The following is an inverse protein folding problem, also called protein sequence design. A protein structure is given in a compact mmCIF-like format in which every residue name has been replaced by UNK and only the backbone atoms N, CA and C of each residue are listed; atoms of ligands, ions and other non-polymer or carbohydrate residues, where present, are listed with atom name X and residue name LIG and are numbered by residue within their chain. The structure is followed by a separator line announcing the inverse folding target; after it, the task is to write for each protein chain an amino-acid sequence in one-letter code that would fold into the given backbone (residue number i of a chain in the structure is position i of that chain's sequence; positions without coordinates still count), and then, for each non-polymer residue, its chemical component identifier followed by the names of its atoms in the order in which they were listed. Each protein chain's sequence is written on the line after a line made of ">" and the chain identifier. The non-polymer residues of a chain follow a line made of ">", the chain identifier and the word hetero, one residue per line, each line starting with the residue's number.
data_IF_732295568401
#
_entry.id   IF_732295568401
#
_cell.length_a   1.000
_cell.length_b   1.000
_cell.length_c   1.000
_cell.angle_alpha   90.00
_cell.angle_beta   90.00
_cell.angle_gamma   90.00
#
_symmetry.space_group_name_H-M   'P 1'
#
loop_
_entity.id
_entity.type
_entity.pdbx_description
1 polymer ?
#
# COMPACT_ATOMS: atom_id res chain seq x y z
N UNK A 1 27.64 -31.79 -74.09
CA UNK A 1 26.59 -31.23 -74.18
C UNK A 1 26.95 -30.20 -73.30
N UNK A 2 27.70 -28.71 -74.05
CA UNK A 2 27.49 -27.89 -75.02
C UNK A 2 26.33 -27.03 -74.02
N UNK A 3 26.91 -25.78 -74.02
CA UNK A 3 26.74 -24.09 -74.67
C UNK A 3 25.20 -23.65 -74.95
N UNK A 4 25.22 -22.30 -74.75
CA UNK A 4 26.17 -21.43 -75.59
C UNK A 4 25.75 -19.74 -74.36
N UNK A 5 27.21 -19.13 -74.05
CA UNK A 5 27.89 -17.82 -75.46
C UNK A 5 26.94 -16.91 -75.97
N UNK A 6 26.87 -15.61 -75.99
CA UNK A 6 27.78 -15.09 -75.96
C UNK A 6 26.86 -13.88 -74.88
N UNK A 7 27.78 -12.33 -74.19
CA UNK A 7 29.10 -11.78 -74.46
C UNK A 7 29.01 -10.55 -75.49
N UNK A 8 29.95 -9.41 -75.07
CA UNK A 8 30.16 -7.95 -75.78
C UNK A 8 28.95 -6.72 -75.89
N UNK A 9 29.61 -5.69 -76.26
CA UNK A 9 30.51 -5.21 -75.81
C UNK A 9 30.62 -3.25 -75.57
N UNK A 10 32.05 -2.74 -75.07
CA UNK A 10 31.74 -1.27 -75.07
C UNK A 10 31.65 -0.74 -76.30
N UNK A 11 31.42 0.90 -76.55
CA UNK A 11 32.78 1.91 -77.15
C UNK A 11 32.98 2.98 -76.24
N UNK A 12 34.24 4.05 -76.44
CA UNK A 12 33.99 5.36 -75.69
C UNK A 12 34.24 6.67 -76.69
N UNK A 13 34.62 7.98 -76.28
CA UNK A 13 34.61 9.02 -76.74
C UNK A 13 33.46 9.49 -77.92
N UNK A 14 33.20 10.44 -78.04
CA UNK A 14 33.65 11.89 -77.06
C UNK A 14 33.31 13.01 -77.66
N UNK A 15 33.39 14.35 -76.93
CA UNK A 15 33.68 15.75 -77.21
C UNK A 15 32.98 16.64 -77.57
N UNK A 16 32.77 17.98 -77.04
CA UNK A 16 32.06 19.34 -77.59
C UNK A 16 30.68 19.86 -77.51
N UNK A 17 30.38 20.99 -77.11
CA UNK A 17 29.22 21.90 -77.32
C UNK A 17 28.55 21.51 -76.27
N UNK A 18 27.50 22.36 -75.79
CA UNK A 18 27.96 23.76 -75.65
C UNK A 18 26.84 24.92 -75.89
N UNK A 19 26.72 25.05 -74.61
CA UNK A 19 25.05 25.56 -73.69
C UNK A 19 25.34 26.63 -72.52
N UNK A 20 25.72 27.87 -72.77
CA UNK A 20 25.80 28.62 -71.69
C UNK A 20 24.19 29.47 -71.03
N UNK A 21 24.11 28.69 -69.74
CA UNK A 21 22.59 29.13 -69.75
C UNK A 21 23.00 30.27 -68.63
N UNK A 22 22.61 31.67 -68.45
CA UNK A 22 23.13 32.47 -67.37
C UNK A 22 21.75 32.63 -65.99
N UNK A 23 21.83 31.26 -65.16
CA UNK A 23 21.02 30.61 -63.87
C UNK A 23 21.03 32.15 -63.05
N UNK A 24 20.61 33.22 -62.58
CA UNK A 24 20.78 34.03 -61.64
C UNK A 24 20.90 33.23 -60.08
N UNK A 25 21.46 33.16 -59.29
CA UNK A 25 22.10 32.75 -58.07
C UNK A 25 21.29 33.04 -56.57
N UNK A 26 20.15 32.62 -56.74
CA UNK A 26 19.11 32.55 -55.97
C UNK A 26 19.28 31.52 -54.91
N UNK A 27 20.41 31.93 -54.06
CA UNK A 27 21.14 30.89 -53.01
C UNK A 27 19.91 30.26 -51.93
N UNK A 28 19.32 29.15 -52.15
CA UNK A 28 18.65 28.65 -51.00
C UNK A 28 19.15 28.38 -50.10
N UNK A 29 19.03 28.90 -49.12
CA UNK A 29 20.07 28.90 -47.61
C UNK A 29 19.17 27.79 -47.53
N UNK A 30 20.30 26.11 -47.63
CA UNK A 30 19.42 25.13 -47.18
C UNK A 30 19.24 25.54 -45.29
N UNK A 31 17.56 24.71 -44.88
CA UNK A 31 17.26 24.37 -44.10
C UNK A 31 18.48 23.98 -42.41
N UNK A 32 18.51 24.36 -41.59
CA UNK A 32 19.90 24.03 -41.00
C UNK A 32 19.16 23.17 -40.53
N UNK A 33 19.74 21.91 -40.39
CA UNK A 33 18.99 20.60 -39.85
C UNK A 33 19.33 20.48 -38.65
N UNK A 34 18.12 20.89 -37.43
CA UNK A 34 18.34 21.12 -36.00
C UNK A 34 19.31 19.85 -35.48
N UNK A 35 20.29 20.04 -35.08
CA UNK A 35 20.46 19.00 -34.09
C UNK A 35 19.41 18.29 -33.29
N UNK A 36 19.69 16.76 -33.67
CA UNK A 36 18.36 16.23 -33.18
C UNK A 36 19.05 16.64 -31.16
N UNK A 37 17.96 16.71 -30.69
CA UNK A 37 17.76 17.29 -29.28
C UNK A 37 18.27 16.32 -28.79
N UNK A 38 19.84 16.03 -27.98
CA UNK A 38 19.72 15.29 -26.65
C UNK A 38 19.25 14.46 -26.20
N UNK A 39 18.51 13.39 -26.75
CA UNK A 39 17.43 12.87 -25.38
C UNK A 39 17.82 12.60 -24.05
N UNK A 40 16.74 13.29 -23.41
CA UNK A 40 16.77 12.70 -21.60
C UNK A 40 17.54 11.64 -21.40
N UNK A 41 18.41 11.29 -20.26
CA UNK A 41 19.41 10.24 -20.39
C UNK A 41 18.42 9.24 -19.91
N UNK A 42 18.14 8.06 -20.58
CA UNK A 42 17.00 7.80 -19.90
C UNK A 42 16.92 6.88 -18.21
N UNK A 43 16.35 6.97 -18.15
CA UNK A 43 15.69 6.35 -16.75
C UNK A 43 15.47 4.64 -16.51
N UNK A 44 16.43 4.28 -16.07
CA UNK A 44 16.13 3.17 -15.88
C UNK A 44 15.61 2.56 -14.51
N UNK A 45 13.84 2.16 -15.15
CA UNK A 45 12.87 1.55 -14.25
C UNK A 45 13.12 0.20 -14.95
N UNK A 46 13.09 -1.15 -13.57
CA UNK A 46 12.73 -1.83 -14.04
C UNK A 46 11.50 -2.54 -14.74
N UNK A 47 11.58 -3.72 -15.67
CA UNK A 47 10.11 -3.87 -16.28
C UNK A 47 9.32 -4.48 -15.12
N UNK A 48 10.30 -5.56 -14.06
CA UNK A 48 9.52 -6.64 -13.60
C UNK A 48 8.03 -6.88 -13.83
N UNK A 49 6.88 -6.66 -13.30
CA UNK A 49 5.92 -7.11 -13.47
C UNK A 49 4.89 -5.32 -13.85
N UNK A 50 5.19 -4.93 -14.01
CA UNK A 50 4.85 -3.16 -14.49
C UNK A 50 4.17 -3.70 -16.00
N UNK A 51 2.62 -2.60 -15.87
CA UNK A 51 2.44 -2.64 -17.50
C UNK A 51 2.99 -1.74 -17.83
N UNK A 52 3.44 -1.99 -19.17
CA UNK A 52 4.60 -1.21 -20.10
C UNK A 52 4.38 0.22 -20.15
N UNK A 53 3.20 0.34 -20.53
CA UNK A 53 2.65 1.45 -20.79
C UNK A 53 3.00 2.67 -19.23
N UNK A 54 2.13 2.09 -18.05
CA UNK A 54 2.65 2.57 -16.82
C UNK A 54 3.95 2.69 -16.53
N UNK A 55 5.19 1.75 -16.37
CA UNK A 55 6.39 1.95 -16.18
C UNK A 55 6.86 2.92 -17.39
N UNK A 56 6.46 3.08 -18.78
CA UNK A 56 7.28 4.24 -19.62
C UNK A 56 6.76 5.49 -19.15
N UNK A 57 5.42 5.65 -18.71
CA UNK A 57 5.19 6.82 -18.21
C UNK A 57 5.55 7.39 -17.12
N UNK A 58 6.21 6.75 -16.26
CA UNK A 58 6.53 6.89 -14.50
C UNK A 58 8.03 7.17 -14.61
N UNK A 59 8.70 6.66 -15.86
CA UNK A 59 10.24 6.13 -16.40
C UNK A 59 9.82 8.01 -16.82
N UNK A 60 9.30 8.10 -17.87
CA UNK A 60 9.34 9.62 -18.56
C UNK A 60 9.03 10.91 -17.17
N UNK A 61 8.35 10.30 -16.29
CA UNK A 61 7.82 11.43 -15.26
C UNK A 61 9.41 11.67 -14.15
N UNK A 62 9.87 10.85 -14.25
CA UNK A 62 11.61 10.24 -12.95
C UNK A 62 12.32 11.44 -14.12
N UNK A 63 12.29 11.05 -15.29
CA UNK A 63 13.40 11.81 -16.03
C UNK A 63 13.08 13.63 -16.51
N UNK A 64 11.95 13.59 -16.25
CA UNK A 64 11.25 14.49 -16.35
C UNK A 64 11.86 16.12 -15.20
N UNK A 65 11.61 15.10 -13.96
CA UNK A 65 11.93 15.75 -12.63
C UNK A 65 12.86 16.14 -12.15
N UNK A 66 13.64 14.75 -12.26
CA UNK A 66 15.09 14.38 -12.02
C UNK A 66 16.24 14.83 -12.28
N UNK A 67 17.18 14.27 -11.53
CA UNK A 67 18.14 15.06 -11.43
C UNK A 67 19.23 15.08 -12.54
N UNK A 68 18.91 14.16 -13.69
CA UNK A 68 19.32 14.28 -15.09
C UNK A 68 18.82 15.63 -15.40
N UNK A 69 17.31 16.14 -15.32
CA UNK A 69 16.65 17.41 -15.84
C UNK A 69 17.13 18.72 -16.02
N UNK A 70 17.44 19.05 -17.11
CA UNK A 70 17.80 20.91 -16.86
C UNK A 70 16.97 21.92 -15.82
N UNK A 71 15.96 21.46 -15.49
CA UNK A 71 15.08 22.46 -14.69
C UNK A 71 15.61 21.46 -12.86
N UNK A 72 15.84 20.70 -12.51
CA UNK A 72 16.59 20.40 -11.64
C UNK A 72 17.02 21.03 -10.99
N UNK A 73 16.86 21.17 -9.24
CA UNK A 73 17.39 22.14 -8.52
C UNK A 73 17.48 21.17 -7.30
N UNK A 74 18.33 20.96 -6.41
CA UNK A 74 19.31 19.90 -5.07
C UNK A 74 18.30 21.14 -4.47
N UNK A 75 17.89 22.23 -4.03
CA UNK A 75 17.20 22.99 -3.31
C UNK A 75 15.83 22.79 -3.02
N UNK A 76 15.10 22.25 -4.32
CA UNK A 76 13.78 21.63 -4.35
C UNK A 76 13.77 20.66 -5.10
N UNK A 77 14.65 19.89 -4.81
CA UNK A 77 14.11 18.48 -4.90
C UNK A 77 12.36 17.77 -4.90
N UNK A 78 12.10 17.23 -6.27
CA UNK A 78 10.72 16.97 -6.83
C UNK A 78 10.41 15.55 -5.67
N UNK A 79 9.44 14.80 -4.86
CA UNK A 79 8.65 14.06 -4.15
C UNK A 79 8.01 13.56 -4.34
N UNK A 80 7.96 12.31 -4.43
CA UNK A 80 6.94 11.33 -4.32
C UNK A 80 6.54 10.70 -3.14
N UNK A 81 4.99 10.43 -3.01
CA UNK A 81 3.93 9.85 -1.50
C UNK A 81 3.54 8.64 -2.20
N UNK A 82 3.56 7.62 -1.05
CA UNK A 82 2.96 6.08 -1.20
C UNK A 82 1.94 5.80 -0.07
N UNK A 83 0.97 5.30 -0.22
CA UNK A 83 0.58 4.74 1.20
C UNK A 83 1.31 3.61 0.85
N UNK A 84 0.81 2.76 2.21
CA UNK A 84 2.05 1.22 2.44
C UNK A 84 1.22 0.24 2.36
N UNK A 85 0.05 -0.18 2.98
CA UNK A 85 -0.54 -1.53 3.32
C UNK A 85 -1.50 -1.34 1.47
N UNK A 86 -1.40 -2.81 1.54
CA UNK A 86 -2.05 -3.22 -0.05
C UNK A 86 -1.55 -2.59 -1.39
N UNK A 87 -0.83 -1.49 -1.15
CA UNK A 87 -0.17 -0.46 -2.47
C UNK A 87 1.60 -0.37 -2.23
N UNK A 88 2.20 -0.29 -1.13
CA UNK A 88 3.46 -1.12 -1.31
C UNK A 88 4.18 -2.28 -0.86
N UNK A 89 3.19 -2.86 -0.23
CA UNK A 89 3.12 -4.18 0.24
C UNK A 89 1.89 -4.97 -0.15
N UNK A 90 1.44 -6.13 -0.45
CA UNK A 90 0.88 -6.99 -0.73
C UNK A 90 -0.13 -7.42 1.07
N UNK A 91 -0.90 -6.90 0.90
CA UNK A 91 -2.16 -6.98 1.74
C UNK A 91 -1.71 -5.94 3.14
N UNK A 92 -2.06 -5.84 4.13
CA UNK A 92 -2.31 -5.23 5.19
C UNK A 92 -1.25 -5.63 6.44
N UNK A 93 -0.33 -4.66 7.12
CA UNK A 93 0.88 -5.63 8.23
C UNK A 93 0.28 -4.79 9.28
N UNK A 94 -0.58 -4.23 9.53
CA UNK A 94 -1.58 -3.62 11.12
C UNK A 94 -2.43 -4.43 10.76
N UNK A 95 -3.25 -5.43 10.34
CA UNK A 95 -4.39 -6.05 10.18
C UNK A 95 -3.50 -7.69 10.56
N UNK A 96 -2.27 -8.19 9.71
CA UNK A 96 -1.21 -9.20 10.06
C UNK A 96 -0.65 -9.39 11.74
N UNK A 97 -0.74 -7.88 11.67
CA UNK A 97 0.33 -7.87 13.24
C UNK A 97 -1.20 -8.05 14.74
N UNK A 98 -1.98 -7.21 14.08
CA UNK A 98 -3.17 -8.19 15.31
C UNK A 98 -3.44 -9.32 15.06
N UNK A 99 -3.68 -9.74 14.13
CA UNK A 99 -3.57 -11.23 14.35
C UNK A 99 -2.63 -12.21 14.59
N UNK A 100 -1.52 -12.10 14.45
CA UNK A 100 -0.13 -12.32 14.90
C UNK A 100 -0.31 -12.11 16.75
N UNK A 101 -0.53 -10.68 16.88
CA UNK A 101 -0.98 -10.34 18.62
C UNK A 101 -1.63 -10.91 19.21
N UNK A 102 -2.78 -11.36 18.34
CA UNK A 102 -4.13 -12.54 18.82
C UNK A 102 -3.07 -13.69 19.11
N UNK A 103 -2.73 -14.47 18.38
CA UNK A 103 -2.16 -15.92 18.06
C UNK A 103 -1.03 -15.83 19.66
N UNK A 104 -0.04 -14.76 19.44
CA UNK A 104 0.67 -15.20 20.76
C UNK A 104 0.76 -14.49 22.15
N UNK A 105 -0.83 -13.81 22.45
CA UNK A 105 -1.39 -13.06 23.30
C UNK A 105 -0.24 -12.18 23.60
N UNK A 106 0.20 -11.44 22.71
CA UNK A 106 1.36 -10.51 22.55
C UNK A 106 0.78 -8.84 23.20
N UNK A 107 -0.30 -9.30 24.65
CA UNK A 107 -0.52 -7.84 25.04
C UNK A 107 -0.17 -7.46 26.33
N UNK A 108 -0.02 -6.23 26.77
CA UNK A 108 0.65 -5.79 28.13
C UNK A 108 -0.60 -5.06 28.82
N UNK A 109 -1.44 -5.85 28.88
CA UNK A 109 -3.03 -4.93 29.35
C UNK A 109 -2.93 -5.81 30.63
N UNK A 110 -3.56 -5.32 31.70
CA UNK A 110 -4.60 -6.08 32.91
C UNK A 110 -5.66 -6.18 32.15
N UNK A 111 -6.51 -7.84 32.79
CA UNK A 111 -7.94 -7.79 32.43
C UNK A 111 -8.64 -6.56 32.41
N UNK A 112 -8.99 -5.47 33.13
CA UNK A 112 -9.21 -4.31 33.22
C UNK A 112 -9.21 -3.70 32.59
N UNK A 113 -7.89 -3.01 31.84
CA UNK A 113 -7.48 -2.44 31.03
C UNK A 113 -7.64 -3.15 29.41
N UNK A 114 -7.76 -4.13 29.38
CA UNK A 114 -8.11 -5.00 28.15
C UNK A 114 -9.48 -5.08 27.78
N UNK A 115 -10.78 -5.20 29.31
CA UNK A 115 -12.05 -4.83 29.12
C UNK A 115 -12.40 -3.59 29.05
N UNK A 116 -11.68 -2.22 29.33
CA UNK A 116 -12.02 -1.01 29.04
C UNK A 116 -11.40 -0.58 27.54
N UNK A 117 -10.41 -1.29 26.84
CA UNK A 117 -9.67 -1.07 25.58
C UNK A 117 -10.46 -1.81 24.74
N UNK A 118 -11.35 -2.88 24.45
CA UNK A 118 -12.24 -2.98 23.55
C UNK A 118 -13.77 -3.02 23.77
N UNK A 119 -13.76 -1.86 24.90
CA UNK A 119 -15.09 -0.61 24.34
C UNK A 119 -14.93 0.45 24.26
N UNK A 120 -13.41 0.87 24.30
CA UNK A 120 -13.17 2.59 24.21
C UNK A 120 -13.39 2.98 22.83
N UNK A 121 -14.34 4.10 22.99
CA UNK A 121 -15.01 4.64 21.98
C UNK A 121 -15.84 5.00 20.98
N UNK A 122 -16.27 2.95 20.91
CA UNK A 122 -17.11 2.23 20.95
C UNK A 122 -18.32 2.45 20.84
N UNK A 123 -19.74 3.24 19.96
CA UNK A 123 -20.59 3.27 20.51
C UNK A 123 -21.71 2.16 21.03
N UNK A 124 -21.96 2.16 21.89
CA UNK A 124 -22.75 1.14 22.52
C UNK A 124 -24.34 0.88 21.55
N UNK A 125 -24.71 -0.86 20.84
CA UNK A 125 -25.83 -0.97 20.44
C UNK A 125 -25.46 -2.29 19.32
N UNK A 126 -26.41 -2.55 19.08
CA UNK A 126 -26.21 -3.68 17.63
C UNK A 126 -24.84 -3.52 16.63
N UNK A 127 -24.44 -4.35 15.77
CA UNK A 127 -23.68 -4.01 14.81
C UNK A 127 -24.06 -4.10 13.60
N UNK A 128 -23.46 -4.06 12.77
CA UNK A 128 -24.51 -4.33 11.21
C UNK A 128 -25.24 -5.43 10.92
N UNK A 129 -26.12 -5.97 10.15
CA UNK A 129 -27.00 -7.48 10.21
C UNK A 129 -26.04 -8.47 9.18
N UNK A 130 -25.05 -7.96 8.94
CA UNK A 130 -24.20 -9.44 8.10
C UNK A 130 -23.44 -9.95 9.73
N UNK A 131 -23.54 -8.94 10.54
CA UNK A 131 -22.88 -9.38 12.14
C UNK A 131 -23.95 -10.12 13.03
N UNK A 132 -23.76 -11.51 12.82
CA UNK A 132 -24.74 -12.32 12.99
C UNK A 132 -23.77 -13.69 14.11
N UNK A 133 -24.49 -14.08 15.01
CA UNK A 133 -24.33 -15.67 15.15
C UNK A 133 -25.10 -16.52 14.66
N UNK A 134 -24.64 -18.13 14.55
CA UNK A 134 -24.65 -19.06 14.32
C UNK A 134 -26.26 -19.22 14.41
N UNK A 135 -27.08 -18.77 15.31
CA UNK A 135 -28.58 -18.97 15.26
C UNK A 135 -29.26 -17.65 14.49
N UNK A 136 -28.15 -16.77 13.84
CA UNK A 136 -28.82 -15.63 13.18
C UNK A 136 -29.20 -14.71 14.16
N UNK A 137 -28.83 -14.74 15.49
CA UNK A 137 -28.89 -12.95 16.11
C UNK A 137 -27.97 -12.11 15.84
N UNK A 138 -28.28 -10.86 15.34
CA UNK A 138 -27.47 -9.66 15.13
C UNK A 138 -27.09 -9.52 16.81
N UNK A 139 -25.70 -9.59 16.31
CA UNK A 139 -24.60 -9.55 18.05
C UNK A 139 -24.64 -7.99 17.89
N UNK A 140 -24.30 -7.26 19.44
CA UNK A 140 -23.85 -5.88 20.46
C UNK A 140 -22.70 -6.06 21.13
N UNK A 141 -22.35 -4.97 20.85
CA UNK A 141 -21.19 -4.63 21.90
C UNK A 141 -20.82 -5.46 22.91
N UNK A 142 -21.75 -5.08 23.84
CA UNK A 142 -21.69 -5.83 25.17
C UNK A 142 -21.45 -7.78 24.89
N UNK A 143 -22.67 -8.10 24.13
CA UNK A 143 -22.37 -9.64 23.89
C UNK A 143 -21.03 -10.30 23.70
N UNK A 144 -20.36 -9.42 22.84
CA UNK A 144 -19.04 -9.84 22.09
C UNK A 144 -17.97 -9.64 23.38
N UNK A 145 -17.74 -8.19 23.96
CA UNK A 145 -17.00 -8.03 25.00
C UNK A 145 -17.10 -8.59 26.23
N UNK A 146 -18.17 -9.16 26.63
CA UNK A 146 -18.37 -9.90 28.11
C UNK A 146 -17.61 -11.06 27.89
N UNK A 147 -18.12 -12.08 26.54
CA UNK A 147 -17.22 -13.42 26.52
C UNK A 147 -15.79 -13.18 26.97
N UNK A 148 -14.92 -11.88 25.65
CA UNK A 148 -13.76 -11.74 25.44
C UNK A 148 -13.68 -11.10 26.85
N UNK A 149 -13.87 -10.65 28.05
CA UNK A 149 -13.57 -10.53 28.91
C UNK A 149 -13.49 -11.65 30.04
N UNK A 150 -14.13 -12.46 29.91
CA UNK A 150 -14.18 -13.87 30.50
C UNK A 150 -13.12 -14.52 29.62
N UNK A 151 -12.92 -14.98 28.60
CA UNK A 151 -11.51 -15.38 27.93
C UNK A 151 -10.30 -15.00 28.10
N UNK A 152 -10.31 -13.92 27.81
CA UNK A 152 -8.94 -12.57 28.42
C UNK A 152 -8.52 -12.65 29.90
N UNK A 153 -9.45 -12.55 30.72
CA UNK A 153 -8.90 -13.03 32.23
C UNK A 153 -8.82 -14.45 32.55
N UNK A 154 -9.36 -15.46 31.61
CA UNK A 154 -8.57 -17.12 31.55
C UNK A 154 -7.23 -16.89 31.09
N UNK A 155 -7.32 -16.68 30.33
CA UNK A 155 -6.04 -16.52 29.10
C UNK A 155 -4.41 -15.76 30.25
N UNK A 156 -4.75 -14.54 30.57
CA UNK A 156 -3.86 -13.69 31.51
C UNK A 156 -3.89 -14.71 32.91
N UNK A 157 -4.72 -14.66 33.17
CA UNK A 157 -4.66 -16.35 34.71
C UNK A 157 -3.32 -17.54 34.46
N UNK A 158 -3.48 -17.83 33.37
CA UNK A 158 -3.26 -19.22 32.83
C UNK A 158 -1.98 -19.11 32.12
N UNK A 159 -1.67 -18.32 30.86
CA UNK A 159 -0.19 -18.49 29.85
C UNK A 159 0.68 -17.74 30.76
N UNK A 160 2.00 -18.38 30.64
CA UNK A 160 3.24 -18.22 31.03
C UNK A 160 3.58 -16.67 30.44
N UNK A 161 3.07 -16.37 29.69
CA UNK A 161 3.00 -14.72 29.09
C UNK A 161 2.83 -13.54 29.81
N UNK A 162 2.20 -14.25 30.62
CA UNK A 162 1.19 -12.98 31.44
C UNK A 162 1.39 -13.49 32.63
N UNK A 163 0.22 -13.47 34.10
CA UNK A 163 0.28 -13.92 35.14
C UNK A 163 0.55 -15.86 35.28
N UNK A 164 -0.07 -16.43 34.73
CA UNK A 164 -0.01 -17.90 34.81
C UNK A 164 1.15 -18.41 34.58
N UNK A 165 1.15 -19.65 33.84
CA UNK A 165 2.25 -21.23 33.91
C UNK A 165 2.47 -22.19 32.77
N UNK A 166 1.30 -21.90 31.91
CA UNK A 166 1.15 -22.69 30.87
C UNK A 166 1.84 -22.05 29.39
N UNK A 167 2.63 -23.22 28.51
CA UNK A 167 2.88 -22.58 27.45
C UNK A 167 2.11 -22.31 26.46
N UNK A 168 2.23 -21.58 25.17
CA UNK A 168 1.73 -20.62 24.53
C UNK A 168 1.22 -22.27 23.72
N UNK A 169 1.50 -23.09 23.26
CA UNK A 169 1.19 -24.41 23.03
C UNK A 169 -0.13 -25.12 23.27
N UNK A 170 0.06 -25.16 25.26
CA UNK A 170 -0.80 -25.40 25.82
C UNK A 170 -2.03 -24.58 25.68
N UNK A 171 -2.12 -23.49 25.85
CA UNK A 171 -3.09 -22.76 25.24
C UNK A 171 -3.83 -22.08 24.82
N UNK A 172 -3.17 -22.53 23.35
CA UNK A 172 -3.83 -22.17 21.79
C UNK A 172 -4.96 -23.64 21.36
N UNK A 173 -4.95 -24.84 22.52
CA UNK A 173 -5.49 -25.75 22.43
C UNK A 173 -6.77 -25.44 23.27
N UNK A 174 -6.50 -24.56 24.10
CA UNK A 174 -8.01 -24.08 24.87
C UNK A 174 -9.42 -23.73 24.36
N UNK A 175 -10.60 -23.83 24.88
CA UNK A 175 -11.78 -23.29 24.29
C UNK A 175 -11.29 -21.45 24.09
N UNK A 176 -11.05 -20.90 25.39
CA UNK A 176 -11.02 -19.85 25.93
C UNK A 176 -10.28 -18.80 24.52
N UNK A 177 -9.02 -19.73 24.17
CA UNK A 177 -8.33 -18.97 22.90
C UNK A 177 -8.58 -18.81 21.72
N UNK A 178 -9.60 -20.60 21.82
CA UNK A 178 -9.84 -20.55 20.35
C UNK A 178 -11.48 -19.45 20.17
N UNK A 179 -12.16 -19.28 21.41
CA UNK A 179 -12.95 -18.36 20.87
C UNK A 179 -12.85 -16.56 21.43
N UNK A 180 -11.46 -16.27 22.18
CA UNK A 180 -10.91 -15.23 22.17
C UNK A 180 -10.51 -14.64 20.76
N UNK A 181 -9.61 -15.61 19.91
CA UNK A 181 -8.96 -15.04 18.40
C UNK A 181 -10.00 -15.04 17.67
N UNK A 182 -11.43 -15.48 17.70
CA UNK A 182 -12.76 -15.84 16.66
C UNK A 182 -13.31 -14.31 17.38
N UNK A 183 -13.66 -13.87 18.27
CA UNK A 183 -14.05 -13.38 18.91
C UNK A 183 -13.72 -11.74 19.02
N UNK A 184 -12.51 -11.34 19.21
CA UNK A 184 -11.56 -10.23 19.43
C UNK A 184 -11.37 -9.32 17.82
N UNK A 185 -11.02 -10.43 16.62
CA UNK A 185 -11.55 -10.59 15.34
C UNK A 185 -12.40 -10.18 14.63
N UNK A 186 -13.53 -11.21 14.95
CA UNK A 186 -14.60 -10.64 14.61
C UNK A 186 -15.37 -9.35 14.89
N UNK A 187 -14.59 -8.78 16.62
CA UNK A 187 -15.06 -7.39 16.99
C UNK A 187 -14.45 -6.53 15.94
N UNK A 188 -13.11 -6.45 15.56
CA UNK A 188 -12.34 -5.43 15.11
C UNK A 188 -13.22 -5.55 13.63
N UNK A 189 -13.60 -6.19 12.90
CA UNK A 189 -14.39 -5.74 11.54
C UNK A 189 -15.92 -5.78 11.91
N UNK A 190 -16.14 -6.04 13.14
CA UNK A 190 -17.71 -5.62 13.32
C UNK A 190 -17.47 -3.35 13.70
N UNK A 191 -16.51 -3.29 14.24
CA UNK A 191 -16.23 -2.03 14.53
C UNK A 191 -16.06 -0.64 13.65
N UNK A 192 -14.98 -1.75 12.91
CA UNK A 192 -15.02 -0.96 11.43
C UNK A 192 -16.34 -0.68 10.54
N UNK A 193 -16.72 -2.18 10.35
CA UNK A 193 -17.99 -1.91 9.44
C UNK A 193 -19.24 -1.36 9.97
N UNK A 194 -19.88 -1.32 11.14
CA UNK A 194 -20.89 -0.27 11.77
C UNK A 194 -20.34 1.03 12.10
N UNK A 195 -19.18 1.27 12.62
CA UNK A 195 -18.91 2.67 13.13
C UNK A 195 -18.02 3.75 12.15
N UNK A 196 -17.40 2.59 11.20
CA UNK A 196 -16.40 3.63 10.53
C UNK A 196 -15.19 3.12 10.55
N UNK A 197 -14.06 3.94 10.19
CA UNK A 197 -12.64 3.90 10.18
C UNK A 197 -12.41 4.86 11.26
N UNK A 198 -13.21 6.29 11.20
CA UNK A 198 -13.04 7.05 12.60
C UNK A 198 -13.10 6.67 13.70
N UNK A 199 -13.74 5.17 14.23
CA UNK A 199 -13.55 4.66 15.11
C UNK A 199 -12.56 3.22 15.23
N UNK A 200 -12.75 2.88 14.32
CA UNK A 200 -12.02 1.44 13.72
C UNK A 200 -10.74 1.39 13.86
N UNK A 201 -9.95 2.48 13.20
CA UNK A 201 -9.03 2.53 13.02
C UNK A 201 -7.89 3.23 14.23
N UNK A 202 -8.36 3.89 15.45
CA UNK A 202 -7.92 4.29 16.24
C UNK A 202 -7.97 3.44 17.36
N UNK A 203 -9.19 2.56 17.23
CA UNK A 203 -9.41 1.48 17.93
C UNK A 203 -8.14 0.14 18.14
N UNK A 204 -7.89 -0.73 16.80
CA UNK A 204 -6.95 -1.44 16.91
C UNK A 204 -5.85 -1.18 17.16
N UNK A 205 -5.06 -0.06 17.11
CA UNK A 205 -3.71 0.76 18.00
C UNK A 205 -3.88 0.44 18.94
N UNK A 206 -4.73 0.88 19.82
CA UNK A 206 -5.00 0.89 21.10
C UNK A 206 -4.70 -0.27 21.83
N UNK A 207 -4.43 -1.74 21.62
CA UNK A 207 -3.38 -2.85 22.15
C UNK A 207 -2.59 -2.84 22.71
N UNK A 208 -1.66 -1.38 22.10
CA UNK A 208 -0.09 -1.30 21.95
C UNK A 208 0.19 -0.43 23.27
N UNK A 209 -0.93 -0.33 24.12
CA UNK A 209 -0.67 0.13 25.52
C UNK A 209 0.23 -0.22 26.48
N UNK A 210 0.73 0.83 26.89
CA UNK A 210 1.60 0.09 28.24
C UNK A 210 2.72 -0.36 27.82
N UNK A 211 2.99 -1.02 25.93
CA UNK A 211 4.30 -1.17 25.33
C UNK A 211 5.13 0.09 25.11
N UNK A 212 6.35 -0.44 24.58
CA UNK A 212 7.66 1.00 24.47
C UNK A 212 7.24 0.84 23.14
N UNK A 213 7.92 2.19 22.29
CA UNK A 213 8.41 2.21 20.78
C UNK A 213 8.80 0.57 20.59
N UNK A 214 10.03 0.25 21.51
CA UNK A 214 10.78 -0.85 20.93
C UNK A 214 10.72 -2.17 20.72
N UNK A 215 9.14 -2.35 22.17
CA UNK A 215 8.13 -3.51 21.98
C UNK A 215 7.30 -3.45 20.85
N UNK A 216 6.75 -2.46 20.91
CA UNK A 216 6.07 -2.59 19.42
C UNK A 216 6.83 -3.01 17.88
N UNK A 217 7.80 -2.32 17.82
CA UNK A 217 8.82 -2.22 16.74
C UNK A 217 9.11 -3.71 16.66
N UNK A 218 9.82 -4.28 17.90
CA UNK A 218 10.22 -5.78 17.44
C UNK A 218 8.70 -6.60 17.43
N UNK A 219 7.97 -6.53 17.78
CA UNK A 219 6.54 -7.45 17.76
C UNK A 219 5.96 -7.16 15.95
N UNK A 220 6.25 -5.77 15.53
CA UNK A 220 6.14 -5.51 14.31
C UNK A 220 7.05 -6.35 13.64
N UNK A 221 8.23 -6.18 13.83
CA UNK A 221 9.13 -6.88 12.91
C UNK A 221 9.26 -8.49 12.82
N UNK A 222 8.64 -9.14 13.99
CA UNK A 222 8.51 -10.72 14.12
C UNK A 222 7.11 -11.14 13.32
N UNK A 223 5.96 -10.57 13.78
CA UNK A 223 5.01 -10.11 12.94
C UNK A 223 5.20 -10.31 11.18
N UNK A 224 5.84 -9.48 10.71
CA UNK A 224 5.99 -8.89 9.17
C UNK A 224 6.67 -10.53 9.11
N UNK A 225 7.71 -10.75 9.61
CA UNK A 225 8.66 -12.03 8.93
C UNK A 225 8.12 -13.20 8.99
N UNK A 226 7.26 -13.49 9.82
CA UNK A 226 6.13 -14.35 9.69
C UNK A 226 5.56 -14.40 8.82
N UNK A 227 4.66 -13.62 8.66
CA UNK A 227 3.64 -13.54 7.46
C UNK A 227 4.12 -13.30 6.15
N UNK A 228 5.16 -13.02 5.88
CA UNK A 228 6.00 -13.20 5.03
C UNK A 228 6.46 -14.67 4.58
N UNK A 229 6.58 -15.45 5.31
CA UNK A 229 6.62 -16.78 5.45
C UNK A 229 5.37 -17.43 4.87
N UNK A 230 4.13 -16.65 5.58
CA UNK A 230 3.15 -17.67 5.53
C UNK A 230 2.69 -17.63 4.08
N UNK A 231 2.15 -18.46 3.65
CA UNK A 231 0.77 -18.80 2.27
C UNK A 231 -0.26 -17.59 2.57
N UNK A 232 -0.65 -17.19 1.21
CA UNK A 232 -1.67 -15.84 1.03
C UNK A 232 -3.09 -17.04 0.90
N UNK A 233 -4.04 -17.16 1.92
CA UNK A 233 -4.83 -17.69 2.23
C UNK A 233 -6.25 -17.01 3.13
N UNK A 234 -7.45 -17.31 2.42
CA UNK A 234 -8.74 -16.88 3.71
C UNK A 234 -8.53 -18.49 4.58
N UNK A 235 -8.37 -17.73 5.79
CA UNK A 235 -8.74 -18.81 6.81
C UNK A 235 -10.17 -18.40 7.55
N UNK A 236 -10.81 -19.56 7.82
CA UNK A 236 -12.42 -19.12 9.01
C UNK A 236 -11.82 -19.14 10.27
N UNK A 237 -12.11 -18.53 10.91
CA UNK A 237 -12.14 -18.75 12.82
C UNK A 237 -13.87 -18.88 13.18
N UNK A 238 -13.46 -19.84 13.72
CA UNK A 238 -14.97 -20.56 14.49
C UNK A 238 -15.13 -20.28 15.84
N UNK A 239 -15.56 -19.66 16.95
CA UNK A 239 -15.89 -19.95 18.21
C UNK A 239 -15.92 -21.04 18.56
N UNK A 240 -15.51 -22.36 19.32
CA UNK A 240 -15.98 -23.48 20.07
C UNK A 240 -17.33 -23.53 20.62
N UNK A 241 -18.25 -24.64 20.06
CA UNK A 241 -19.49 -24.79 20.48
C UNK A 241 -20.00 -25.29 21.90
N UNK A 242 -18.89 -25.69 22.63
CA UNK A 242 -18.55 -25.71 24.15
C UNK A 242 -18.20 -24.72 25.10
N UNK A 243 -17.89 -23.67 24.49
CA UNK A 243 -17.88 -22.39 24.73
C UNK A 243 -18.43 -21.42 24.59
N UNK A 244 -20.11 -21.23 23.89
CA UNK A 244 -20.75 -20.18 23.28
C UNK A 244 -20.67 -19.18 23.67
N UNK A 245 -20.76 -18.39 24.91
CA UNK A 245 -20.84 -17.06 25.38
C UNK A 245 -22.42 -16.82 25.55
N UNK A 246 -22.20 -15.15 26.13
CA UNK A 246 -23.50 -14.36 25.41
C UNK A 246 -23.45 -14.46 24.28
N UNK A 247 -22.44 -14.06 23.52
CA UNK A 247 -22.82 -13.82 21.82
C UNK A 247 -22.91 -15.20 21.04
N UNK A 248 -22.55 -16.18 21.68
CA UNK A 248 -22.75 -17.11 21.33
C UNK A 248 -21.57 -17.93 20.17
N UNK A 249 -21.97 -18.85 19.36
CA UNK A 249 -21.11 -19.30 18.29
C UNK A 249 -20.91 -18.28 17.08
N UNK A 250 -19.26 -17.58 17.03
CA UNK A 250 -19.47 -17.08 15.74
C UNK A 250 -18.90 -17.45 14.33
N UNK A 251 -18.46 -16.89 13.46
CA UNK A 251 -17.83 -17.23 12.85
C UNK A 251 -17.08 -16.04 11.70
N UNK A 252 -15.67 -15.75 11.61
CA UNK A 252 -14.79 -14.78 11.21
C UNK A 252 -14.03 -14.96 10.27
N UNK A 253 -13.47 -14.76 9.07
CA UNK A 253 -12.41 -14.74 8.21
C UNK A 253 -11.56 -13.95 8.12
N UNK A 254 -10.57 -14.15 8.44
CA UNK A 254 -8.69 -12.94 7.99
C UNK A 254 -8.29 -13.49 6.48
N UNK A 255 -7.59 -12.86 5.94
CA UNK A 255 -6.55 -12.68 4.65
C UNK A 255 -5.16 -12.93 5.37
N UNK A 256 -4.37 -14.22 5.58
CA UNK A 256 -3.31 -14.03 5.96
C UNK A 256 -2.28 -13.98 5.00
N UNK A 257 -1.09 -13.65 5.13
CA UNK A 257 0.03 -13.54 4.50
C UNK A 257 0.14 -12.01 3.76
N UNK A 258 1.16 -11.67 3.60
CA UNK A 258 1.92 -10.39 3.00
C UNK A 258 2.77 -10.51 2.51
N UNK A 259 3.43 -9.89 1.68
CA UNK A 259 4.43 -9.81 0.43
C UNK A 259 4.80 -8.23 0.24
N UNK A 260 6.31 -8.60 -0.19
CA UNK A 260 6.98 -7.63 -1.20
C UNK A 260 6.94 -7.76 -1.78
N UNK A 261 6.54 -5.96 -2.20
CA UNK A 261 6.57 -5.86 -3.69
C UNK A 261 7.59 -4.83 -4.33
N UNK A 262 8.35 -5.87 -5.44
CA UNK A 262 9.63 -5.39 -5.94
C UNK A 262 9.30 -4.40 -6.76
N UNK A 263 8.48 -4.48 -7.24
CA UNK A 263 8.00 -3.13 -8.37
C UNK A 263 7.84 -1.91 -7.76
N UNK A 264 7.22 -1.84 -6.29
CA UNK A 264 7.34 -0.90 -5.69
C UNK A 264 8.60 0.00 -4.93
N UNK A 265 9.27 -1.18 -4.60
CA UNK A 265 10.67 -1.03 -3.31
C UNK A 265 11.56 -0.02 -4.64
N UNK A 266 11.53 -0.78 -6.26
CA UNK A 266 12.53 -0.12 -7.00
C UNK A 266 12.35 0.81 -7.40
N UNK A 267 10.73 1.09 -7.39
CA UNK A 267 10.37 2.50 -8.03
C UNK A 267 10.94 3.24 -6.64
N UNK A 268 10.59 2.99 -5.72
CA UNK A 268 11.44 3.82 -4.49
C UNK A 268 13.00 3.96 -4.63
N UNK A 269 13.76 3.35 -5.03
CA UNK A 269 14.92 3.19 -4.98
C UNK A 269 14.86 4.29 -6.47
N UNK A 270 14.43 3.70 -7.61
CA UNK A 270 14.95 4.58 -8.61
C UNK A 270 14.30 6.07 -8.53
N UNK A 271 13.10 6.51 -7.86
CA UNK A 271 13.10 7.59 -7.24
C UNK A 271 14.08 8.62 -6.35
N UNK A 272 14.51 7.74 -5.62
CA UNK A 272 15.83 8.53 -4.70
C UNK A 272 17.18 8.46 -5.71
N UNK A 273 17.43 7.54 -6.73
CA UNK A 273 19.02 7.54 -7.13
C UNK A 273 18.67 8.86 -8.40
N UNK A 274 17.35 9.38 -8.70
CA UNK A 274 16.98 10.14 -9.68
C UNK A 274 16.90 11.86 -9.01
N UNK A 275 17.14 11.30 -7.74
CA UNK A 275 17.47 13.02 -6.92
C UNK A 275 16.04 13.24 -5.88
N UNK A 276 15.27 12.30 -6.12
CA UNK A 276 13.85 12.76 -5.08
C UNK A 276 13.65 12.23 -4.07
N UNK A 277 12.98 13.14 -3.14
CA UNK A 277 12.58 12.11 -1.57
C UNK A 277 11.17 11.32 -2.08
N UNK A 278 11.69 10.65 -0.86
CA UNK A 278 10.01 9.47 -1.44
C UNK A 278 9.49 9.10 -0.06
N UNK A 279 8.84 9.18 0.54
CA UNK A 279 7.33 9.82 1.64
C UNK A 279 6.10 8.68 1.63
N UNK A 280 6.23 8.32 2.49
CA UNK A 280 4.98 7.19 3.09
C UNK A 280 4.02 7.70 3.76
N UNK A 281 2.92 7.85 3.44
CA UNK A 281 1.51 8.13 4.00
C UNK A 281 0.39 6.97 4.74
N UNK A 282 0.38 6.40 5.46
CA UNK A 282 -0.17 5.72 5.98
C UNK A 282 -1.04 5.40 7.19
N UNK A 283 -2.66 4.38 6.64
CA UNK A 283 -3.69 4.73 8.02
C UNK A 283 -3.44 3.68 8.88
N UNK A 284 -2.03 3.50 9.09
CA UNK A 284 -1.66 2.19 9.96
C UNK A 284 -0.87 3.34 11.12
N UNK A 285 -0.42 2.24 12.27
CA UNK A 285 0.28 3.20 13.26
C UNK A 285 1.74 3.63 12.32
N UNK A 286 2.75 4.67 12.39
CA UNK A 286 3.26 5.31 11.94
C UNK A 286 4.71 4.26 12.57
N UNK A 287 5.03 3.87 13.03
CA UNK A 287 6.16 2.90 14.23
C UNK A 287 6.04 1.40 13.67
N UNK A 288 4.60 0.69 13.31
CA UNK A 288 4.38 -0.39 12.77
C UNK A 288 5.16 -0.26 11.73
N UNK A 289 4.32 0.92 10.47
CA UNK A 289 5.32 0.83 8.78
C UNK A 289 6.41 1.33 9.04
N UNK A 290 6.65 1.89 10.01
CA UNK A 290 8.13 2.19 9.94
C UNK A 290 8.99 0.86 9.56
N UNK A 291 8.79 -0.02 10.96
CA UNK A 291 9.50 -1.43 10.45
C UNK A 291 9.86 -1.75 9.51
N UNK A 292 8.74 -1.82 8.97
CA UNK A 292 8.85 -2.48 7.71
C UNK A 292 9.50 -1.55 6.03
N UNK A 293 9.27 -0.36 6.50
CA UNK A 293 9.24 0.73 5.43
C UNK A 293 11.23 0.98 5.38
N UNK A 294 11.68 1.10 6.66
CA UNK A 294 13.00 1.44 6.82
C UNK A 294 14.06 0.42 6.98
N UNK A 295 13.71 -0.25 7.44
CA UNK A 295 14.78 -2.16 7.75
C UNK A 295 14.90 -2.59 6.68
N UNK A 296 16.30 -2.30 6.49
CA UNK A 296 17.18 -2.59 5.17
C UNK A 296 16.73 -4.10 4.78
N UNK A 297 16.42 -5.07 5.49
CA UNK A 297 15.84 -6.86 5.31
C UNK A 297 14.57 -6.83 4.25
N UNK A 298 13.70 -5.44 3.75
CA UNK A 298 12.65 -5.26 3.35
C UNK A 298 12.65 -4.79 1.87
N UNK A 299 14.08 -4.08 1.62
CA UNK A 299 14.25 -3.45 0.69
C UNK A 299 13.69 -2.36 0.28
N UNK A 300 12.75 -1.69 0.77
CA UNK A 300 12.30 -0.22 0.49
C UNK A 300 13.02 1.21 0.92
N UNK A 301 13.74 0.94 2.08
CA UNK A 301 15.15 1.78 2.24
C UNK A 301 14.24 3.61 2.29
N UNK A 302 12.65 3.35 2.90
CA UNK A 302 12.43 4.60 3.29
C UNK A 302 13.63 5.11 4.93
N UNK A 303 13.10 6.40 4.53
CA UNK A 303 14.12 7.15 5.95
C UNK A 303 12.88 7.59 7.01
N UNK A 304 13.04 6.92 8.58
CA UNK A 304 12.24 7.15 9.08
C UNK A 304 11.19 8.05 9.24
N UNK A 305 11.79 9.62 9.09
CA UNK A 305 11.64 10.84 9.41
C UNK A 305 10.46 10.81 8.21
N UNK A 306 10.65 9.91 7.14
CA UNK A 306 9.49 10.42 5.85
C UNK A 306 8.24 9.20 6.17
N UNK A 307 8.50 8.36 7.00
CA UNK A 307 6.62 7.76 7.63
C UNK A 307 6.15 8.54 8.03
N UNK A 308 5.12 8.91 7.57
CA UNK A 308 3.89 9.56 8.15
C UNK A 308 3.02 8.41 7.99
N UNK A 309 2.35 8.50 9.56
CA UNK A 309 1.03 7.52 10.03
C UNK A 309 0.19 8.43 10.92
N UNK A 310 -1.07 6.96 11.63
CA UNK A 310 -1.28 7.47 12.57
C UNK A 310 -0.71 7.97 13.89
N UNK A 311 -0.91 7.84 14.85
CA UNK A 311 0.04 8.33 16.00
C UNK A 311 -0.67 8.49 17.32
N UNK A 312 -0.24 7.34 18.24
CA UNK A 312 -0.67 7.59 19.92
C UNK A 312 0.06 8.70 20.36
N UNK A 313 -0.90 8.80 21.73
CA UNK A 313 -0.33 9.46 23.07
C UNK A 313 0.80 8.55 23.67
N UNK A 314 2.04 9.06 23.83
CA UNK A 314 3.34 8.37 24.51
C UNK A 314 3.58 9.08 26.30
N UNK A 315 3.70 8.44 26.91
CA UNK A 315 4.63 8.52 28.19
C UNK A 315 6.00 8.28 27.91
N UNK A 316 7.42 9.30 27.79
CA UNK A 316 8.29 8.59 27.24
C UNK A 316 8.30 8.33 26.39
N UNK A 317 8.69 6.96 25.52
CA UNK A 317 8.55 5.91 25.00
C UNK A 317 7.25 4.91 25.07
N UNK A 318 6.83 4.77 26.37
CA UNK A 318 5.79 3.67 26.44
C UNK A 318 4.70 4.79 25.65
N UNK A 319 3.92 3.83 25.30
CA UNK A 319 2.34 4.09 24.04
C UNK A 319 0.96 4.42 25.22
N UNK A 320 0.34 5.13 25.02
CA UNK A 320 -1.19 4.77 25.67
C UNK A 320 -2.50 4.59 24.87
N UNK A 321 -3.49 4.36 25.47
CA UNK A 321 -4.41 3.94 24.43
C UNK A 321 -5.42 4.88 24.13
N UNK A 322 -4.59 6.24 23.70
CA UNK A 322 -4.95 7.68 23.45
C UNK A 322 -4.58 7.65 21.84
N UNK A 323 -5.33 8.06 20.67
CA UNK A 323 -5.33 8.83 20.12
C UNK A 323 -4.46 10.21 20.16
N UNK A 324 -3.37 10.48 19.30
CA UNK A 324 -2.59 11.79 19.47
C UNK A 324 -3.47 12.90 19.16
N UNK A 325 -3.15 14.13 20.07
CA UNK A 325 -3.89 15.14 20.07
C UNK A 325 -3.44 16.16 18.86
N UNK A 326 -4.11 16.56 18.33
CA UNK A 326 -3.80 17.87 17.09
C UNK A 326 -3.03 16.99 15.78
N UNK A 327 -3.20 15.83 16.21
CA UNK A 327 -2.65 15.17 14.60
C UNK A 327 -4.53 14.75 13.89
N UNK A 328 -3.86 14.85 12.60
CA UNK A 328 -5.30 14.41 12.07
C UNK A 328 -5.04 12.83 11.96
N UNK A 329 -6.44 11.96 11.99
CA UNK A 329 -6.32 10.57 11.86
C UNK A 329 -6.20 10.68 9.84
N UNK A 330 -4.95 9.70 9.60
CA UNK A 330 -4.20 9.85 8.48
C UNK A 330 -4.69 8.95 7.25
N UNK A 331 -6.18 9.20 7.16
CA UNK A 331 -6.77 8.39 6.11
C UNK A 331 -7.86 9.87 5.44
N UNK A 332 -7.93 9.36 4.28
CA UNK A 332 -9.18 10.04 3.40
C UNK A 332 -8.26 11.43 3.34
N UNK A 333 -9.77 12.44 3.46
CA UNK A 333 -9.00 14.28 3.26
C UNK A 333 -7.66 14.37 4.51
N UNK A 334 -7.75 13.20 5.84
CA UNK A 334 -6.38 13.79 6.40
C UNK A 334 -5.17 13.07 5.93
N UNK A 335 -4.88 12.14 4.80
CA UNK A 335 -3.50 12.01 4.25
C UNK A 335 -3.17 13.53 3.62
N UNK A 336 -4.10 14.10 3.32
CA UNK A 336 -4.19 15.41 2.00
C UNK A 336 -3.59 16.65 3.30
N UNK A 337 -4.54 16.59 4.46
CA UNK A 337 -3.98 17.33 5.66
C UNK A 337 -2.84 17.13 6.23
N UNK A 338 -2.01 15.84 6.36
CA UNK A 338 -0.72 15.57 6.89
C UNK A 338 0.42 15.77 5.88
N UNK A 339 0.12 15.72 4.94
CA UNK A 339 0.68 15.34 3.61
C UNK A 339 0.98 17.62 3.81
N UNK A 340 0.06 18.03 3.35
CA UNK A 340 0.25 19.45 3.56
C UNK A 340 0.87 20.12 4.77
N UNK A 341 0.41 19.79 5.85
CA UNK A 341 1.39 20.39 7.06
C UNK A 341 2.77 19.64 7.45
N UNK A 342 3.23 18.29 6.66
CA UNK A 342 4.10 17.93 7.16
C UNK A 342 5.50 18.20 6.00
N UNK A 343 4.78 18.48 5.00
CA UNK A 343 5.80 18.22 3.57
C UNK A 343 5.87 19.44 2.38
N UNK A 344 4.02 20.11 2.49
CA UNK A 344 4.26 21.19 1.71
C UNK A 344 4.39 22.20 2.48
N UNK A 345 4.15 22.42 3.89
CA UNK A 345 4.80 23.84 4.67
C UNK A 345 5.76 23.92 4.48
N UNK A 346 6.74 22.63 4.60
CA UNK A 346 8.67 22.74 4.85
C UNK A 346 8.85 23.12 3.45
N UNK A 347 8.42 22.29 2.56
CA UNK A 347 9.16 22.28 1.16
C UNK A 347 8.37 23.59 0.25
N UNK A 348 7.31 24.03 0.03
CA UNK A 348 6.38 24.81 -0.48
C UNK A 348 5.91 24.92 -2.07
N UNK A 349 5.87 23.42 -2.05
CA UNK A 349 4.84 22.86 -2.96
C UNK A 349 4.41 21.13 -3.38
N UNK A 350 3.46 20.77 -3.59
CA UNK A 350 3.06 19.25 -3.46
C UNK A 350 4.08 18.13 -3.84
N UNK A 351 3.73 17.02 -3.89
CA UNK A 351 4.00 15.84 -4.49
C UNK A 351 4.31 15.82 -5.91
N UNK A 352 4.57 15.34 -6.66
CA UNK A 352 4.87 15.47 -8.38
C UNK A 352 4.52 13.72 -8.91
N UNK A 353 4.12 12.89 -7.67
CA UNK A 353 3.95 11.69 -7.88
C UNK A 353 2.95 11.18 -6.55
N UNK A 354 2.18 10.07 -6.79
CA UNK A 354 1.41 9.74 -5.20
C UNK A 354 0.66 8.25 -5.61
N UNK A 355 0.94 7.10 -4.81
CA UNK A 355 0.47 5.90 -4.83
C UNK A 355 -0.58 5.73 -4.22
N UNK A 356 -1.69 4.50 -4.10
CA UNK A 356 -2.70 4.54 -3.15
C UNK A 356 -3.49 3.52 -3.77
N UNK A 357 -4.55 2.70 -3.04
CA UNK A 357 -5.15 1.95 -3.52
C UNK A 357 -6.81 1.67 -3.00
N UNK A 358 -7.10 2.65 -1.90
CA UNK A 358 -8.03 3.17 -1.58
C UNK A 358 -9.03 4.01 -1.29
N UNK A 359 -10.00 4.11 -0.63
CA UNK A 359 -10.85 5.39 -0.68
C UNK A 359 -10.06 6.21 0.69
N UNK A 360 -9.10 5.31 1.16
CA UNK A 360 -8.35 6.18 2.11
C UNK A 360 -7.53 6.87 1.27
N UNK A 361 -6.90 7.07 0.27
CA UNK A 361 -6.16 7.27 -0.75
C UNK A 361 -6.42 8.41 -1.34
N UNK A 362 -7.90 7.99 -1.62
CA UNK A 362 -8.41 9.28 -2.94
C UNK A 362 -8.06 10.87 -2.92
N UNK A 363 -7.89 11.00 -1.45
CA UNK A 363 -8.35 12.67 -1.78
C UNK A 363 -6.59 12.86 -1.55
N UNK A 364 -5.89 11.82 -1.51
CA UNK A 364 -4.32 12.24 -1.43
C UNK A 364 -3.82 12.37 -3.13
N UNK A 365 -4.53 11.71 -3.69
CA UNK A 365 -3.75 11.25 -5.17
C UNK A 365 -4.41 12.27 -6.18
N UNK A 366 -5.85 12.89 -5.37
CA UNK A 366 -6.51 13.81 -6.40
C UNK A 366 -5.66 15.26 -5.88
N UNK A 367 -5.49 16.00 -4.79
CA UNK A 367 -5.76 17.18 -3.70
C UNK A 367 -4.40 18.21 -4.13
N UNK A 368 -3.71 17.09 -5.00
CA UNK A 368 -2.18 18.31 -5.27
C UNK A 368 -2.09 18.79 -6.95
N UNK A 369 -1.78 19.71 -6.98
CA UNK A 369 -2.17 20.37 -8.36
C UNK A 369 -0.59 20.53 -9.18
N UNK A 370 0.31 20.04 -8.30
CA UNK A 370 2.23 19.47 -8.40
C UNK A 370 2.02 17.89 -9.08
N UNK A 371 1.47 16.99 -8.54
CA UNK A 371 0.66 15.79 -9.20
C UNK A 371 0.54 15.67 -10.37
N UNK A 372 1.65 15.07 -11.06
CA UNK A 372 1.29 15.01 -12.54
C UNK A 372 1.02 13.36 -12.70
N UNK A 373 1.19 11.94 -11.78
CA UNK A 373 0.39 10.66 -12.06
C UNK A 373 0.21 10.71 -10.83
N UNK A 374 -1.19 10.15 -10.67
CA UNK A 374 -1.33 9.19 -9.57
C UNK A 374 -1.76 7.72 -9.74
N UNK A 375 -0.76 6.85 -9.01
CA UNK A 375 -1.08 5.21 -9.48
C UNK A 375 -1.85 4.76 -8.19
N UNK A 376 -2.85 4.16 -9.14
CA UNK A 376 -4.06 3.58 -7.78
C UNK A 376 -3.47 1.84 -8.31
N UNK A 377 -3.31 0.90 -7.22
CA UNK A 377 -3.12 -0.35 -7.37
C UNK A 377 -4.70 -0.94 -7.38
N UNK A 378 -4.89 -2.05 -8.57
CA UNK A 378 -6.04 -2.25 -8.97
C UNK A 378 -6.58 -3.12 -7.75
N UNK A 379 -7.36 -2.64 -6.81
CA UNK A 379 -7.99 -3.99 -5.66
C UNK A 379 -9.56 -3.99 -6.61
N UNK A 380 -9.89 -3.43 -7.37
CA UNK A 380 -11.36 -3.54 -7.85
C UNK A 380 -12.22 -3.22 -6.33
N UNK A 381 -12.16 -2.11 -5.82
CA UNK A 381 -12.72 -1.29 -5.20
C UNK A 381 -13.83 -0.46 -5.63
N UNK A 382 -14.86 -0.71 -5.26
CA UNK A 382 -16.00 0.45 -5.23
C UNK A 382 -15.79 1.78 -4.37
N UNK A 383 -16.66 2.76 -4.27
CA UNK A 383 -16.16 3.75 -3.74
C UNK A 383 -15.40 4.83 -4.19
N UNK A 384 -15.00 5.84 -3.37
CA UNK A 384 -14.27 6.87 -4.27
C UNK A 384 -13.42 6.59 -4.88
N UNK A 385 -12.17 5.56 -4.47
CA UNK A 385 -11.34 4.65 -4.98
C UNK A 385 -11.91 4.14 -6.69
N UNK A 386 -12.28 3.70 -6.37
CA UNK A 386 -13.44 3.51 -7.80
C UNK A 386 -13.99 4.41 -9.27
N UNK A 387 -13.83 5.84 -8.90
CA UNK A 387 -14.13 6.82 -9.69
C UNK A 387 -12.39 7.28 -10.12
N UNK A 388 -11.40 7.38 -9.46
CA UNK A 388 -9.88 7.33 -9.74
C UNK A 388 -9.92 5.63 -10.38
N UNK A 389 -9.89 4.69 -10.48
CA UNK A 389 -9.52 3.25 -11.06
C UNK A 389 -10.26 3.44 -12.50
N UNK A 390 -11.44 3.89 -12.75
CA UNK A 390 -11.87 4.28 -13.58
C UNK A 390 -11.55 5.58 -14.68
N UNK A 391 -11.16 6.69 -14.14
CA UNK A 391 -10.94 7.88 -14.70
C UNK A 391 -9.46 6.77 -14.87
N UNK A 392 -8.59 6.36 -14.89
CA UNK A 392 -7.58 5.69 -15.09
C UNK A 392 -7.63 4.68 -16.43
N UNK A 393 -8.92 4.15 -16.13
CA UNK A 393 -9.00 3.17 -17.45
C UNK A 393 -9.69 3.47 -18.80
N UNK A 394 -10.67 4.88 -18.74
CA UNK A 394 -11.26 5.58 -19.59
C UNK A 394 -9.79 6.11 -20.19
N UNK A 395 -9.35 6.47 -19.81
CA UNK A 395 -7.64 7.08 -20.06
C UNK A 395 -6.55 6.26 -20.40
N UNK A 396 -6.55 5.33 -20.63
CA UNK A 396 -5.67 4.06 -21.13
C UNK A 396 -5.73 4.31 -21.97
N UNK A 397 -5.48 5.01 -22.97
CA UNK A 397 -4.92 5.77 -24.34
C UNK A 397 -4.46 6.94 -24.58
N UNK A 398 -4.65 7.76 -23.50
CA UNK A 398 -4.14 8.84 -23.52
C UNK A 398 -2.12 9.41 -23.33
N UNK A 399 -2.03 9.95 -23.97
CA UNK A 399 -0.67 9.90 -23.82
C UNK A 399 0.13 11.17 -22.11
N UNK A 400 -0.60 11.52 -21.80
CA UNK A 400 -0.07 12.39 -20.40
C UNK A 400 -1.38 11.93 -19.32
N UNK A 401 -1.78 10.77 -19.09
CA UNK A 401 -3.03 10.54 -18.21
C UNK A 401 -2.29 11.05 -16.84
N UNK A 402 -3.89 11.53 -16.12
CA UNK A 402 -3.80 12.21 -14.85
C UNK A 402 -3.63 10.76 -13.44
N UNK A 403 -3.88 10.11 -13.98
CA UNK A 403 -4.23 8.69 -13.42
C UNK A 403 -4.02 7.01 -13.74
N UNK A 404 -3.31 6.75 -13.56
CA UNK A 404 -2.46 5.10 -14.18
C UNK A 404 -3.00 4.13 -13.12
N UNK A 405 -3.84 3.16 -13.69
CA UNK A 405 -3.95 1.74 -13.13
C UNK A 405 -3.42 0.68 -13.10
N UNK A 406 -2.81 -0.13 -11.98
CA UNK A 406 -1.71 -1.07 -12.15
C UNK A 406 -2.65 -2.33 -11.43
N UNK A 407 -2.68 -3.29 -12.27
CA UNK A 407 -2.95 -4.69 -12.18
C UNK A 407 -2.25 -5.56 -10.74
N UNK A 408 -2.28 -6.45 -10.32
CA UNK A 408 -1.88 -7.62 -8.86
C UNK A 408 -2.64 -9.00 -9.39
N UNK A 409 -1.94 -9.56 -8.61
CA UNK A 409 -2.85 -11.70 -8.48
C UNK A 409 -2.69 -11.67 -6.79
N UNK A 410 -3.80 -11.43 -6.42
CA UNK A 410 -4.03 -11.80 -5.39
C UNK A 410 -3.51 -13.04 -4.51
N UNK A 411 -3.66 -14.02 -5.39
CA UNK A 411 -3.27 -15.27 -5.07
C UNK A 411 -1.26 -15.79 -5.00
N UNK A 412 -0.98 -14.54 -5.22
CA UNK A 412 0.66 -14.99 -5.05
C UNK A 412 1.53 -13.55 -4.79
N UNK A 413 0.70 -12.53 -4.99
CA UNK A 413 0.97 -11.16 -4.16
C UNK A 413 1.82 -10.52 -5.07
N UNK A 414 2.19 -10.88 -6.09
CA UNK A 414 2.63 -10.17 -7.34
C UNK A 414 1.48 -8.87 -7.85
N UNK A 415 2.26 -8.03 -8.82
CA UNK A 415 1.91 -7.07 -9.57
C UNK A 415 1.53 -8.19 -10.94
N UNK A 416 0.84 -7.35 -12.16
CA UNK A 416 0.58 -8.24 -13.31
C UNK A 416 1.10 -6.63 -14.65
N UNK A 417 1.50 -7.95 -15.42
CA UNK A 417 2.06 -6.68 -16.64
C UNK A 417 0.74 -6.07 -17.58
N UNK A 418 -0.14 -5.49 -16.61
CA UNK A 418 -1.23 -4.90 -17.01
C UNK A 418 -2.14 -4.43 -16.19
N UNK A 419 -3.00 -3.76 -16.51
CA UNK A 419 -4.07 -2.77 -15.54
C UNK A 419 -5.10 -3.83 -14.99
N UNK A 420 -5.18 -5.16 -15.28
CA UNK A 420 -6.10 -6.03 -14.76
C UNK A 420 -5.94 -6.36 -13.60
N UNK A 421 -6.91 -6.94 -12.69
CA UNK A 421 -6.35 -7.79 -11.74
C UNK A 421 -7.02 -9.37 -11.50
N UNK A 422 -6.36 -10.23 -11.05
CA UNK A 422 -6.92 -11.81 -10.83
C UNK A 422 -7.32 -11.74 -9.39
N UNK A 423 -8.16 -11.45 -9.04
CA UNK A 423 -8.66 -11.62 -7.79
C UNK A 423 -8.91 -13.16 -6.98
N UNK A 424 -8.33 -13.24 -5.58
CA UNK A 424 -8.14 -14.33 -4.54
C UNK A 424 -9.30 -15.51 -5.07
N UNK A 425 -9.09 -16.89 -5.91
CA UNK A 425 -10.57 -17.64 -6.19
C UNK A 425 -10.93 -17.44 -6.95
N UNK A 426 -10.57 -16.62 -8.33
CA UNK A 426 -10.76 -16.12 -9.37
C UNK A 426 -10.09 -16.51 -10.29
N UNK A 427 -10.37 -17.13 -11.75
CA UNK A 427 -9.67 -17.53 -12.53
C UNK A 427 -9.89 -16.36 -13.75
N UNK A 428 -10.64 -15.77 -14.03
CA UNK A 428 -10.99 -14.75 -15.44
C UNK A 428 -10.07 -13.33 -13.88
N UNK A 429 -9.30 -12.42 -14.58
CA UNK A 429 -8.60 -11.41 -14.42
C UNK A 429 -10.19 -10.18 -14.76
N UNK A 430 -10.04 -9.12 -14.14
CA UNK A 430 -11.22 -8.12 -14.32
C UNK A 430 -10.37 -6.48 -14.59
N UNK A 431 -10.74 -5.49 -15.07
CA UNK A 431 -10.87 -3.48 -15.00
C UNK A 431 -12.40 -3.62 -14.43
N UNK A 432 -12.03 -2.60 -13.57
CA UNK A 432 -12.49 -1.65 -12.71
C UNK A 432 -12.79 -0.46 -13.89
N UNK A 433 -14.34 -0.33 -14.46
CA UNK A 433 -14.14 0.63 -15.16
C UNK A 433 -15.97 0.88 -15.13
#
# INVERSE_FOLDING_TARGET
>A
MQDTKQTHQQPRRGFLQGLVATAAGATLAAPALAKPAAAAPAVFLDAAKWSPRNRDLVAALIAKHGNTSKTYSAKRKPYAVFDWDNTSIMNDCEEALLMYQINHLAFKLSPQEFSATIRQNVPAGNFTADYKNAAGKILDLESVCTDLDSDYAYLHANYKGMAGSRSLEEIVETAQFQDFRAKLYFLYEAVNDTHGVNVGYPWVIYFFANMTVAEVSALAEASNDANLGMSLTKTKYTSPSSLPGVAGVITTAHFHGIRLCTEVATLMNTFRQNGFDVYVSTASLEDVVAVFATNPKYGYHVQRENVLGLRLEQNGDVYKNAYRKDWPLNWGPGKTVVIKRELVAKKGYGPVFVAGDSDGDYDMLRDFKETEIGLVVNRLKKGKIGELSKAAADAAKEANPRFLLQGRQESTGNWLPVETTLKYGKTAPALLG
#
